data_IF_501873580738
#
_entry.id   IF_501873580738
#
_cell.length_a   1.000
_cell.length_b   1.000
_cell.length_c   1.000
_cell.angle_alpha   90.00
_cell.angle_beta   90.00
_cell.angle_gamma   90.00
#
_symmetry.space_group_name_H-M   'P 1'
#
loop_
_entity.id
_entity.type
_entity.pdbx_description
1 polymer ?
#
# COMPACT_ATOMS: atom_id res chain seq x y z
N UNK A 1 63.39 18.43 37.50
CA UNK A 1 62.94 17.59 35.65
C UNK A 1 61.86 16.50 36.91
N UNK A 2 61.96 15.88 37.44
CA UNK A 2 61.01 14.50 37.84
C UNK A 2 59.07 15.44 37.97
N UNK A 3 58.98 16.07 38.53
CA UNK A 3 57.65 17.17 39.17
C UNK A 3 56.91 17.17 37.62
N UNK A 4 57.93 17.83 36.64
CA UNK A 4 57.59 18.34 35.38
C UNK A 4 56.73 17.08 34.63
N UNK A 5 57.58 15.99 34.67
CA UNK A 5 57.01 14.74 33.56
C UNK A 5 55.97 14.25 34.37
N UNK A 6 56.04 14.45 35.73
CA UNK A 6 54.61 13.74 36.72
C UNK A 6 53.34 14.85 35.95
N UNK A 7 53.26 15.95 36.14
CA UNK A 7 52.32 16.84 35.65
C UNK A 7 51.91 17.26 34.40
N UNK A 8 52.90 16.58 33.35
CA UNK A 8 52.87 16.71 31.99
C UNK A 8 52.03 15.45 31.81
N UNK A 9 52.04 13.98 32.68
CA UNK A 9 51.37 12.46 32.55
C UNK A 9 49.67 12.97 32.87
N UNK A 10 49.82 13.40 34.15
CA UNK A 10 48.80 14.12 34.50
C UNK A 10 47.60 14.96 33.24
N UNK A 11 48.18 15.94 32.67
CA UNK A 11 47.04 16.68 32.20
C UNK A 11 46.94 15.55 30.70
N UNK A 12 48.03 14.55 30.90
CA UNK A 12 48.12 14.12 29.65
C UNK A 12 46.31 12.83 29.59
N UNK A 13 46.52 12.18 30.78
CA UNK A 13 45.33 11.52 31.56
C UNK A 13 44.08 12.07 31.49
N UNK A 14 44.06 13.30 32.04
CA UNK A 14 42.97 14.05 31.77
C UNK A 14 42.48 14.67 30.14
N UNK A 15 43.21 14.92 29.49
CA UNK A 15 43.07 15.32 28.13
C UNK A 15 42.58 13.55 27.33
N UNK A 16 42.48 12.59 27.89
CA UNK A 16 42.67 11.44 27.50
C UNK A 16 41.22 11.02 27.67
N UNK A 17 40.62 11.46 29.23
CA UNK A 17 39.38 11.31 29.98
C UNK A 17 38.39 11.99 29.14
N UNK A 18 38.84 13.37 29.04
CA UNK A 18 37.97 14.44 28.60
C UNK A 18 37.77 14.20 26.75
N UNK A 19 38.32 13.37 25.65
CA UNK A 19 38.06 12.72 24.79
C UNK A 19 37.27 11.86 24.86
N UNK A 20 37.71 10.56 25.77
CA UNK A 20 36.46 9.83 26.08
C UNK A 20 35.28 9.95 26.09
N UNK A 21 34.85 10.96 26.60
CA UNK A 21 33.80 11.58 27.22
C UNK A 21 32.92 12.02 25.99
N UNK A 22 33.89 13.04 25.68
CA UNK A 22 33.06 13.72 24.40
C UNK A 22 32.60 12.41 23.51
N UNK A 23 33.28 11.74 22.72
CA UNK A 23 32.95 10.48 22.07
C UNK A 23 31.98 9.80 22.45
N UNK A 24 31.80 9.26 24.04
CA UNK A 24 30.59 8.75 24.68
C UNK A 24 29.60 9.51 24.28
N UNK A 25 29.32 10.53 24.50
CA UNK A 25 28.34 12.26 24.69
C UNK A 25 27.94 12.11 23.24
N UNK A 26 28.58 12.10 21.81
CA UNK A 26 28.40 12.16 20.43
C UNK A 26 28.03 11.07 20.60
N UNK A 27 28.24 10.06 20.28
CA UNK A 27 27.70 8.56 20.14
C UNK A 27 26.26 8.49 20.62
N UNK A 28 25.80 9.07 22.03
CA UNK A 28 25.03 8.55 22.86
C UNK A 28 23.73 9.90 21.96
N UNK A 29 24.42 10.81 21.47
CA UNK A 29 23.45 12.17 20.74
C UNK A 29 23.03 11.23 19.58
N UNK A 30 24.34 10.55 18.54
CA UNK A 30 23.62 9.70 17.80
C UNK A 30 22.72 8.81 17.63
N UNK A 31 23.17 8.25 18.12
CA UNK A 31 21.91 6.86 18.67
C UNK A 31 20.43 7.41 19.52
N UNK A 32 20.23 8.50 19.90
CA UNK A 32 19.08 9.06 20.51
C UNK A 32 18.75 9.22 19.45
N UNK A 33 19.63 10.51 18.28
CA UNK A 33 19.03 10.91 17.31
C UNK A 33 18.26 9.56 16.29
N UNK A 34 19.05 8.74 15.68
CA UNK A 34 18.90 7.34 15.05
C UNK A 34 17.47 6.96 15.71
N UNK A 35 17.28 6.52 17.41
CA UNK A 35 15.91 5.78 17.68
C UNK A 35 15.01 6.76 18.13
N UNK A 36 14.71 8.15 18.12
CA UNK A 36 14.06 9.12 17.51
C UNK A 36 13.52 9.32 15.96
N UNK A 37 14.16 9.23 15.56
CA UNK A 37 13.93 9.27 13.58
C UNK A 37 13.44 8.12 13.20
N UNK A 38 13.97 6.76 13.97
CA UNK A 38 12.80 5.48 14.06
C UNK A 38 11.81 5.57 14.14
N UNK A 39 11.39 6.11 15.73
CA UNK A 39 10.35 6.09 16.26
C UNK A 39 8.93 6.81 15.44
N UNK A 40 9.02 8.10 14.53
CA UNK A 40 9.14 8.85 14.01
C UNK A 40 8.50 8.10 12.59
N UNK A 41 9.25 7.68 11.70
CA UNK A 41 9.31 7.33 11.10
C UNK A 41 8.05 5.69 11.55
N UNK A 42 8.16 5.26 12.08
CA UNK A 42 6.83 4.21 12.63
C UNK A 42 5.54 4.64 12.76
N UNK A 43 5.65 5.77 13.35
CA UNK A 43 4.46 6.79 13.56
C UNK A 43 3.48 6.61 12.19
N UNK A 44 4.61 7.25 11.27
CA UNK A 44 4.14 8.09 10.06
C UNK A 44 3.34 6.73 9.13
N UNK A 45 4.38 5.79 9.11
CA UNK A 45 3.60 4.64 8.42
C UNK A 45 2.46 3.68 9.63
N UNK A 46 2.45 3.42 10.39
CA UNK A 46 0.87 3.41 10.99
C UNK A 46 -0.03 4.41 10.52
N UNK A 47 -0.38 5.62 10.76
CA UNK A 47 -1.00 6.56 10.62
C UNK A 47 -1.33 6.54 8.99
N UNK A 48 -0.65 6.16 7.79
CA UNK A 48 -0.78 5.24 6.51
C UNK A 48 -1.58 4.17 6.37
N UNK A 49 -1.06 3.29 6.84
CA UNK A 49 -1.88 2.13 7.26
C UNK A 49 -3.63 2.54 7.44
N UNK A 50 -3.45 2.99 8.80
CA UNK A 50 -5.20 3.66 9.07
C UNK A 50 -5.69 4.45 7.99
N UNK A 51 -4.73 5.11 7.44
CA UNK A 51 -5.74 6.14 6.17
C UNK A 51 -6.03 4.79 5.30
N UNK A 52 -5.18 4.36 4.80
CA UNK A 52 -5.47 3.02 3.48
C UNK A 52 -6.39 2.23 3.85
N UNK A 53 -6.72 1.39 5.38
CA UNK A 53 -7.50 0.83 5.71
C UNK A 53 -9.02 1.61 5.53
N UNK A 54 -9.69 3.28 6.05
CA UNK A 54 -10.41 3.62 6.17
C UNK A 54 -10.96 3.84 4.69
N UNK A 55 -10.02 4.38 3.75
CA UNK A 55 -9.91 4.52 2.29
C UNK A 55 -10.83 2.97 1.72
N UNK A 56 -10.29 2.19 1.90
CA UNK A 56 -10.57 0.47 1.56
C UNK A 56 -12.01 0.38 2.01
N UNK A 57 -12.48 0.93 3.00
CA UNK A 57 -14.07 0.82 3.75
C UNK A 57 -14.58 2.29 2.95
N UNK A 58 -14.24 3.27 2.80
CA UNK A 58 -14.68 3.97 2.05
C UNK A 58 -15.18 3.46 0.70
N UNK A 59 -14.54 3.43 -0.06
CA UNK A 59 -14.47 2.38 -1.42
C UNK A 59 -15.81 1.33 -1.37
N UNK A 60 -15.21 0.35 -0.32
CA UNK A 60 -16.67 -0.76 -0.62
C UNK A 60 -17.89 0.04 -0.22
N UNK A 61 -18.01 0.49 0.97
CA UNK A 61 -19.61 1.38 1.28
C UNK A 61 -19.87 2.16 -0.08
N UNK A 62 -18.80 3.22 -0.65
CA UNK A 62 -19.60 3.86 -1.94
C UNK A 62 -20.31 2.89 -3.36
N UNK A 63 -19.10 1.92 -3.05
CA UNK A 63 -19.76 0.06 -4.26
C UNK A 63 -21.55 -0.04 -3.78
N UNK A 64 -21.78 -0.53 -2.14
CA UNK A 64 -22.66 -0.57 -1.75
C UNK A 64 -23.81 0.47 -1.64
N UNK A 65 -23.39 1.16 -1.45
CA UNK A 65 -24.63 2.42 -1.84
C UNK A 65 -24.77 2.44 -3.32
N UNK A 66 -23.53 2.50 -4.55
CA UNK A 66 -24.29 2.08 -5.49
C UNK A 66 -25.01 1.07 -5.77
N UNK A 67 -24.87 -0.34 -5.52
CA UNK A 67 -26.09 -1.31 -5.71
C UNK A 67 -27.57 -1.11 -5.30
N UNK A 68 -27.54 0.02 -4.21
CA UNK A 68 -28.99 0.50 -3.33
C UNK A 68 -29.85 1.17 -4.49
N UNK A 69 -29.32 2.14 -5.63
CA UNK A 69 -29.45 3.02 -6.38
C UNK A 69 -30.39 2.44 -7.53
N UNK A 70 -31.90 2.72 -7.25
CA UNK A 70 -32.76 1.86 -8.31
C UNK A 70 -32.17 2.06 -9.89
N UNK A 71 -32.49 0.74 -10.50
CA UNK A 71 -32.09 0.77 -12.04
C UNK A 71 -32.34 1.93 -12.89
N UNK A 72 -33.52 2.33 -12.25
CA UNK A 72 -34.85 2.90 -13.22
C UNK A 72 -33.96 4.95 -12.93
N UNK A 73 -33.46 4.94 -12.25
CA UNK A 73 -32.83 6.38 -11.62
C UNK A 73 -31.20 6.54 -12.46
N UNK A 74 -30.79 5.47 -13.32
CA UNK A 74 -29.69 5.07 -13.58
C UNK A 74 -29.68 5.72 -15.29
N UNK A 75 -28.64 6.15 -15.54
CA UNK A 75 -28.40 6.25 -17.26
C UNK A 75 -28.40 5.05 -17.61
N UNK A 76 -27.99 4.68 -18.30
CA UNK A 76 -27.61 3.58 -19.60
C UNK A 76 -25.96 3.32 -18.82
N UNK A 77 -25.50 4.41 -19.42
CA UNK A 77 -23.83 4.25 -18.40
C UNK A 77 -23.83 4.05 -17.03
N UNK A 78 -24.19 4.23 -16.22
CA UNK A 78 -24.80 4.24 -15.35
C UNK A 78 -25.23 2.80 -14.71
N UNK A 79 -26.27 2.26 -15.38
CA UNK A 79 -26.43 1.36 -15.05
C UNK A 79 -25.47 -0.11 -15.60
N UNK A 80 -25.03 -0.15 -16.80
CA UNK A 80 -23.80 -0.92 -17.27
C UNK A 80 -23.15 -0.69 -16.05
N UNK A 81 -22.36 -0.07 -15.28
CA UNK A 81 -21.26 0.43 -14.43
C UNK A 81 -21.54 -0.27 -13.27
N UNK A 82 -22.97 -0.64 -12.73
CA UNK A 82 -23.46 -0.85 -11.62
C UNK A 82 -23.44 -2.53 -12.06
N UNK A 83 -23.95 -2.73 -13.07
CA UNK A 83 -23.79 -4.36 -13.58
C UNK A 83 -22.41 -4.93 -13.57
N UNK A 84 -21.21 -3.95 -13.72
CA UNK A 84 -19.71 -4.13 -13.53
C UNK A 84 -19.08 -4.24 -12.39
N UNK A 85 -19.53 -3.67 -11.09
CA UNK A 85 -18.81 -3.63 -10.39
C UNK A 85 -19.85 -4.57 -9.45
N UNK A 86 -20.58 -5.09 -10.01
CA UNK A 86 -21.83 -6.25 -9.40
C UNK A 86 -20.99 -7.50 -9.51
N UNK A 87 -20.76 -7.54 -10.58
CA UNK A 87 -20.12 -8.74 -11.46
C UNK A 87 -18.67 -9.03 -10.91
N UNK A 88 -17.80 -7.95 -9.90
CA UNK A 88 -16.52 -7.75 -9.93
C UNK A 88 -16.27 -8.26 -8.33
N UNK A 89 -17.81 -7.67 -7.35
CA UNK A 89 -17.82 -8.19 -6.29
C UNK A 89 -18.19 -9.49 -6.35
N UNK A 90 -19.47 -10.54 -6.74
CA UNK A 90 -19.85 -11.23 -6.63
C UNK A 90 -18.95 -12.20 -7.09
N UNK A 91 -18.55 -12.39 -8.27
CA UNK A 91 -17.80 -13.59 -8.92
C UNK A 91 -16.69 -13.40 -9.40
N UNK A 92 -15.65 -12.32 -8.80
CA UNK A 92 -14.60 -11.38 -8.84
C UNK A 92 -13.26 -12.20 -9.21
N UNK A 93 -14.21 -11.67 -10.59
CA UNK A 93 -13.49 -12.74 -11.81
C UNK A 93 -11.74 -12.09 -12.31
N UNK A 94 -11.20 -11.11 -11.34
CA UNK A 94 -10.33 -10.56 -11.72
C UNK A 94 -8.95 -11.00 -10.74
N UNK A 95 -9.70 -12.11 -9.86
CA UNK A 95 -8.63 -13.31 -9.91
C UNK A 95 -8.01 -14.00 -10.90
N UNK A 96 -8.59 -14.05 -11.88
CA UNK A 96 -8.04 -14.63 -12.75
C UNK A 96 -7.15 -13.84 -13.49
N UNK A 97 -5.83 -14.35 -13.50
CA UNK A 97 -4.82 -13.91 -14.52
C UNK A 97 -4.91 -13.62 -15.73
N UNK A 98 -5.87 -14.24 -16.80
CA UNK A 98 -6.75 -14.25 -18.42
C UNK A 98 -7.25 -13.01 -18.23
N UNK A 99 -7.89 -12.26 -16.94
CA UNK A 99 -9.33 -11.73 -16.99
C UNK A 99 -8.35 -10.43 -17.94
N UNK A 100 -9.39 -9.72 -18.75
CA UNK A 100 -8.97 -8.61 -19.43
C UNK A 100 -9.79 -7.59 -20.16
N UNK A 101 -9.60 -6.67 -20.41
CA UNK A 101 -11.02 -5.66 -21.05
C UNK A 101 -11.52 -6.51 -22.11
N UNK A 102 -11.22 -7.77 -23.23
CA UNK A 102 -11.77 -7.82 -23.90
C UNK A 102 -13.05 -9.17 -22.97
N UNK A 103 -12.36 -9.95 -22.45
CA UNK A 103 -12.69 -10.73 -21.59
C UNK A 103 -13.89 -10.39 -20.67
N UNK A 104 -13.93 -9.18 -19.85
CA UNK A 104 -14.77 -8.02 -19.46
C UNK A 104 -16.28 -7.67 -20.21
N UNK A 105 -15.87 -7.14 -21.66
CA UNK A 105 -17.13 -6.93 -22.05
C UNK A 105 -17.82 -8.27 -22.97
N UNK A 106 -17.34 -9.33 -23.07
CA UNK A 106 -17.94 -10.43 -23.64
C UNK A 106 -18.55 -11.05 -22.07
N UNK A 107 -17.91 -10.69 -21.26
CA UNK A 107 -19.09 -11.44 -20.12
C UNK A 107 -20.16 -10.18 -19.59
N UNK A 108 -20.00 -9.14 -20.04
CA UNK A 108 -21.14 -7.90 -19.74
C UNK A 108 -21.96 -7.74 -21.01
N UNK A 109 -21.61 -9.07 -22.08
CA UNK A 109 -22.77 -9.14 -23.03
C UNK A 109 -22.68 -7.86 -23.75
N UNK A 110 -21.92 -7.26 -24.20
CA UNK A 110 -21.41 -5.92 -24.35
C UNK A 110 -20.27 -5.44 -25.37
N UNK A 111 -19.74 -4.36 -26.05
CA UNK A 111 -18.70 -4.32 -26.73
C UNK A 111 -18.35 -3.73 -25.89
N UNK A 112 -16.64 -3.76 -26.25
CA UNK A 112 -15.56 -2.59 -25.39
C UNK A 112 -15.69 -1.29 -25.55
N UNK A 113 -16.36 -0.94 -26.33
CA UNK A 113 -16.39 1.04 -26.00
C UNK A 113 -17.63 1.33 -25.17
N UNK A 114 -18.50 0.77 -25.10
CA UNK A 114 -19.59 0.83 -24.16
C UNK A 114 -19.10 0.62 -22.51
N UNK A 115 -18.37 -0.68 -22.63
CA UNK A 115 -17.93 -0.68 -20.95
C UNK A 115 -16.84 0.04 -21.10
N UNK A 116 -15.35 0.61 -21.32
CA UNK A 116 -14.88 1.36 -21.22
C UNK A 116 -15.44 3.09 -20.96
N UNK A 117 -16.04 3.41 -21.63
CA UNK A 117 -16.98 4.47 -21.71
C UNK A 117 -17.75 4.52 -20.04
N UNK A 118 -18.65 3.60 -19.57
CA UNK A 118 -19.15 3.37 -18.25
C UNK A 118 -18.41 3.47 -17.22
N UNK A 119 -16.77 2.88 -17.70
CA UNK A 119 -15.63 2.69 -15.97
C UNK A 119 -14.86 4.17 -16.61
N UNK A 120 -15.08 4.82 -17.73
CA UNK A 120 -14.35 5.95 -17.69
C UNK A 120 -15.35 7.11 -16.89
N UNK A 121 -16.47 6.78 -17.42
CA UNK A 121 -17.79 8.12 -16.61
C UNK A 121 -17.73 7.66 -15.08
N UNK A 122 -17.46 6.54 -14.77
CA UNK A 122 -17.77 6.36 -13.00
C UNK A 122 -17.17 6.16 -12.12
N UNK A 123 -16.03 6.21 -12.80
CA UNK A 123 -14.71 5.52 -12.02
C UNK A 123 -13.42 6.29 -12.65
N UNK A 124 -13.43 7.73 -12.57
CA UNK A 124 -12.80 8.77 -12.30
C UNK A 124 -11.61 8.63 -13.34
N UNK A 125 -12.31 8.38 -14.66
CA UNK A 125 -11.25 8.10 -15.69
C UNK A 125 -10.57 7.23 -15.91
N UNK A 126 -10.99 6.23 -15.39
CA UNK A 126 -10.26 5.14 -15.39
C UNK A 126 -9.93 4.30 -17.07
N UNK A 127 -8.88 3.43 -17.19
CA UNK A 127 -9.04 2.72 -18.35
C UNK A 127 -9.52 1.56 -17.33
N UNK A 128 -10.05 0.45 -18.95
CA UNK A 128 -10.62 -0.78 -18.25
C UNK A 128 -9.34 -1.90 -17.48
N UNK A 129 -8.31 -1.62 -18.07
CA UNK A 129 -7.39 -2.76 -17.19
C UNK A 129 -6.84 -1.40 -15.81
N UNK A 130 -6.80 -1.12 -15.59
CA UNK A 130 -6.21 0.13 -14.40
C UNK A 130 -7.39 0.01 -13.22
N UNK A 131 -9.36 -0.12 -13.68
CA UNK A 131 -9.82 -0.90 -12.99
C UNK A 131 -9.75 -2.08 -12.49
N UNK A 132 -9.29 -2.78 -13.92
CA UNK A 132 -9.20 -4.08 -13.34
C UNK A 132 -8.12 -4.59 -11.92
N UNK A 133 -7.07 -3.77 -12.29
CA UNK A 133 -6.11 -3.78 -11.77
C UNK A 133 -6.28 -3.18 -10.06
N UNK A 134 -6.99 -2.34 -10.09
CA UNK A 134 -7.88 -1.42 -8.47
C UNK A 134 -8.15 -2.73 -7.96
N UNK A 135 -8.98 -3.74 -8.78
CA UNK A 135 -9.83 -4.89 -7.64
C UNK A 135 -8.87 -5.83 -7.24
N UNK A 136 -7.88 -5.76 -7.98
CA UNK A 136 -6.81 -6.99 -7.85
C UNK A 136 -5.71 -6.67 -6.98
N UNK A 137 -5.53 -4.63 -6.56
CA UNK A 137 -4.93 -4.50 -5.82
C UNK A 137 -5.56 -4.44 -3.98
N UNK A 138 -7.01 -4.16 -4.44
CA UNK A 138 -7.70 -3.93 -3.15
C UNK A 138 -8.11 -5.61 -2.19
N UNK A 139 -7.75 -6.51 -3.53
CA UNK A 139 -7.99 -8.06 -2.75
C UNK A 139 -6.93 -8.39 -2.16
N UNK A 140 -5.79 -7.87 -3.02
CA UNK A 140 -4.72 -8.27 -2.38
C UNK A 140 -4.33 -7.43 -0.68
N UNK A 141 -4.68 -6.62 -0.41
CA UNK A 141 -4.62 -5.83 0.27
C UNK A 141 -5.37 -6.01 1.71
N UNK A 142 -6.42 -6.69 1.50
CA UNK A 142 -7.56 -7.16 2.18
C UNK A 142 -6.94 -8.87 2.47
N UNK A 143 -6.41 -9.54 1.96
CA UNK A 143 -5.63 -10.82 2.23
C UNK A 143 -4.22 -10.52 2.85
N UNK A 144 -3.06 -9.58 2.41
CA UNK A 144 -2.66 -9.22 3.25
C UNK A 144 -2.57 -9.00 4.87
N UNK A 145 -3.97 -8.07 5.09
CA UNK A 145 -4.38 -7.73 6.20
C UNK A 145 -5.02 -8.63 7.11
N UNK A 146 -5.49 -9.98 6.79
CA UNK A 146 -5.90 -10.67 7.27
C UNK A 146 -5.57 -12.26 7.13
N UNK A 147 -5.04 -12.62 6.21
CA UNK A 147 -4.24 -13.99 6.44
C UNK A 147 -2.57 -13.76 6.65
N UNK A 148 -1.83 -15.08 7.02
CA UNK A 148 -0.85 -15.30 6.53
C UNK A 148 0.06 -15.94 5.47
N UNK A 149 -0.69 -15.41 4.61
CA UNK A 149 -0.27 -16.32 3.30
C UNK A 149 1.15 -15.58 2.50
N UNK A 150 1.92 -16.48 2.04
CA UNK A 150 2.77 -15.74 1.45
C UNK A 150 2.31 -14.84 0.21
N UNK A 151 3.56 -13.77 0.47
CA UNK A 151 2.92 -12.99 -0.68
C UNK A 151 3.19 -13.45 -1.92
N UNK A 152 4.13 -14.06 -2.03
CA UNK A 152 3.57 -14.83 -3.72
C UNK A 152 2.66 -15.46 -3.87
N UNK A 153 2.03 -16.20 -3.04
CA UNK A 153 0.68 -16.75 -3.30
C UNK A 153 -0.12 -15.73 -3.27
N UNK A 154 -0.23 -14.72 -2.54
CA UNK A 154 -1.21 -13.39 -2.42
C UNK A 154 -1.23 -12.83 -3.82
N UNK A 155 -0.36 -12.85 -4.65
CA UNK A 155 -0.13 -12.41 -5.80
C UNK A 155 -1.02 -13.12 -6.66
N UNK A 156 -0.52 -14.53 -6.99
CA UNK A 156 -1.37 -15.08 -7.63
C UNK A 156 -2.83 -15.51 -7.59
N UNK A 157 -3.31 -15.21 -6.00
CA UNK A 157 -4.57 -15.19 -5.72
C UNK A 157 -5.68 -13.95 -5.82
N UNK A 158 -4.54 -13.30 -6.38
CA UNK A 158 -5.14 -11.93 -6.75
C UNK A 158 -4.78 -11.06 -8.32
N UNK A 159 -4.89 -12.81 -8.61
CA UNK A 159 -4.76 -12.90 -10.48
C UNK A 159 -3.75 -11.87 -11.21
N UNK A 160 -2.52 -11.40 -10.30
CA UNK A 160 -1.12 -11.09 -10.60
C UNK A 160 -0.45 -12.07 -11.62
N UNK A 161 0.21 -11.83 -12.78
CA UNK A 161 0.74 -12.58 -13.92
C UNK A 161 2.60 -12.13 -13.30
N UNK A 162 2.36 -11.04 -12.49
CA UNK A 162 4.34 -10.76 -12.39
C UNK A 162 3.91 -10.39 -11.03
N UNK A 163 4.85 -10.72 -10.22
CA UNK A 163 5.33 -10.16 -8.81
C UNK A 163 5.76 -8.67 -8.91
N UNK A 164 6.79 -8.42 -9.58
CA UNK A 164 6.98 -7.28 -10.10
C UNK A 164 6.42 -6.25 -10.53
N UNK A 165 5.48 -6.60 -11.76
CA UNK A 165 4.07 -6.08 -12.01
C UNK A 165 2.82 -4.98 -10.80
N UNK A 166 2.78 -6.21 -9.96
CA UNK A 166 2.14 -6.13 -8.35
C UNK A 166 2.92 -5.37 -7.56
N UNK A 167 4.04 -5.44 -7.24
CA UNK A 167 4.71 -4.53 -6.41
C UNK A 167 4.68 -3.32 -6.44
N UNK A 168 4.97 -2.92 -7.89
CA UNK A 168 5.24 -1.30 -8.57
C UNK A 168 3.54 -0.86 -8.25
N UNK A 169 2.92 -1.41 -8.67
CA UNK A 169 1.45 -1.18 -8.77
C UNK A 169 1.26 -0.86 -7.35
N UNK A 170 1.44 -2.08 -6.40
CA UNK A 170 0.63 -1.90 -5.15
C UNK A 170 1.49 -0.83 -4.42
N UNK A 171 3.15 -0.12 -4.64
CA UNK A 171 3.64 1.01 -3.78
C UNK A 171 3.06 2.34 -4.77
N UNK A 172 2.88 2.26 -5.75
CA UNK A 172 1.95 3.27 -6.34
C UNK A 172 0.39 3.85 -5.75
N UNK A 173 -0.04 2.69 -5.16
CA UNK A 173 -1.77 3.06 -5.19
C UNK A 173 -1.31 3.25 -3.57
N UNK A 174 -0.75 2.54 -2.77
CA UNK A 174 -0.85 2.17 -1.45
C UNK A 174 0.64 3.46 -0.62
N UNK A 175 1.43 3.45 -1.34
CA UNK A 175 2.84 4.24 -0.40
C UNK A 175 3.94 3.34 0.04
N UNK A 176 3.04 1.90 0.56
CA UNK A 176 4.13 0.81 0.98
C UNK A 176 3.99 -0.04 0.06
N UNK A 177 5.14 -0.93 0.40
CA UNK A 177 5.47 -1.90 -0.10
C UNK A 177 4.69 -3.22 0.52
N UNK A 178 4.42 -4.21 -0.19
CA UNK A 178 3.19 -5.26 0.53
C UNK A 178 4.09 -5.78 1.81
N UNK A 179 5.56 -5.99 1.61
CA UNK A 179 6.42 -6.14 3.45
C UNK A 179 6.19 -5.14 4.21
N UNK A 180 6.01 -4.36 4.02
CA UNK A 180 5.69 -3.09 4.64
C UNK A 180 4.61 -3.02 5.07
N UNK A 181 3.41 -2.82 4.41
CA UNK A 181 2.21 -3.17 4.86
C UNK A 181 1.96 -4.37 6.03
N UNK A 182 2.44 -5.76 5.42
CA UNK A 182 2.11 -6.76 6.59
C UNK A 182 2.63 -6.62 7.55
N UNK A 183 3.73 -6.07 8.15
CA UNK A 183 4.68 -5.29 8.95
C UNK A 183 4.24 -4.49 9.90
N UNK A 184 2.68 -3.54 9.15
CA UNK A 184 2.18 -2.63 10.51
C UNK A 184 0.70 -3.39 10.62
N UNK A 185 -0.14 -4.06 10.37
CA UNK A 185 -1.04 -5.23 10.70
C UNK A 185 -0.41 -5.88 11.96
N UNK A 186 0.75 -5.85 12.39
CA UNK A 186 1.19 -6.08 13.42
C UNK A 186 1.25 -5.10 15.00
#
# INVERSE_FOLDING_TARGET
MALQKKEAKERLQWIMIAALVLILLISGIALWRNIVAKRQLRKVNHDLYDTIQQMLEQEKKAEEALEEIPVSALSGTQQLYQRIVKLMQEQKPYTDSAMNRDTLAHMMGTNYNLVADAIRECADGQTIGKFIDDWRLRHAAEMLAHTDEPIGLIVEMSGFKSRSHFNTLFRERFKLTPSEYIRLKK
#
